data_IF_408366156753
#
_entry.id   IF_408366156753
#
_cell.length_a   1.000
_cell.length_b   1.000
_cell.length_c   1.000
_cell.angle_alpha   90.00
_cell.angle_beta   90.00
_cell.angle_gamma   90.00
#
_symmetry.space_group_name_H-M   'P 1'
#
loop_
_entity.id
_entity.type
_entity.pdbx_description
1 polymer ?
#
# COMPACT_ATOMS: atom_id res chain seq x y z
N UNK A 1 57.93 13.52 1.61
CA UNK A 1 57.20 12.03 1.64
C UNK A 1 55.64 12.41 1.95
N UNK A 2 55.44 12.70 0.73
CA UNK A 2 53.38 13.44 0.72
C UNK A 2 53.09 12.14 0.53
N UNK A 3 52.30 11.39 1.52
CA UNK A 3 51.00 10.35 1.75
C UNK A 3 50.04 10.73 0.88
N UNK A 4 50.04 10.32 -0.12
CA UNK A 4 48.36 10.26 -1.19
C UNK A 4 48.00 9.42 -0.28
N UNK A 5 46.06 9.78 0.04
CA UNK A 5 45.49 9.02 0.42
C UNK A 5 44.31 8.71 -0.64
N UNK A 6 44.13 7.59 -0.71
CA UNK A 6 43.46 6.48 -1.87
C UNK A 6 41.72 7.17 -1.89
N UNK A 7 41.18 8.14 -2.59
CA UNK A 7 40.03 8.30 -2.80
C UNK A 7 39.38 7.19 -3.12
N UNK A 8 38.68 6.90 -1.95
CA UNK A 8 37.51 5.76 -2.19
C UNK A 8 36.53 5.87 -2.74
N UNK A 9 36.41 6.79 -4.11
CA UNK A 9 35.29 7.15 -5.01
C UNK A 9 34.65 5.64 -5.35
N UNK A 10 33.59 5.04 -5.02
CA UNK A 10 32.92 4.11 -5.82
C UNK A 10 31.95 2.79 -5.46
N UNK A 11 31.84 2.86 -3.97
CA UNK A 11 31.44 1.97 -3.14
C UNK A 11 29.77 2.33 -2.75
N UNK A 12 29.45 4.00 -2.72
CA UNK A 12 28.10 4.02 -2.03
C UNK A 12 26.85 4.46 -2.71
N UNK A 13 27.20 4.53 -4.54
CA UNK A 13 26.26 4.39 -5.44
C UNK A 13 25.26 3.33 -6.21
N UNK A 14 26.33 2.26 -5.46
CA UNK A 14 25.54 0.56 -6.10
C UNK A 14 24.26 0.36 -5.39
N UNK A 15 24.10 0.62 -4.00
CA UNK A 15 23.48 0.20 -2.69
C UNK A 15 21.67 1.63 -2.58
N UNK A 16 21.72 2.31 -3.71
CA UNK A 16 21.11 3.27 -3.59
C UNK A 16 19.60 2.38 -4.43
N UNK A 17 19.74 2.35 -5.57
CA UNK A 17 18.84 2.03 -6.18
C UNK A 17 18.00 0.79 -5.50
N UNK A 18 18.75 -0.26 -4.85
CA UNK A 18 17.97 -1.46 -3.94
C UNK A 18 16.94 -0.91 -3.09
N UNK A 19 17.66 -0.02 -2.67
CA UNK A 19 16.81 0.21 -1.25
C UNK A 19 15.81 0.84 -1.28
N UNK A 20 15.85 2.26 -2.23
CA UNK A 20 14.42 2.77 -3.05
C UNK A 20 13.25 1.85 -3.06
N UNK A 21 13.53 1.00 -4.14
CA UNK A 21 12.48 -0.20 -4.62
C UNK A 21 11.84 -0.77 -3.09
N UNK A 22 12.65 -1.29 -2.41
CA UNK A 22 12.32 -1.96 -1.26
C UNK A 22 11.69 -1.07 -0.12
N UNK A 23 12.27 0.00 -0.04
CA UNK A 23 11.19 1.10 0.74
C UNK A 23 9.85 1.29 0.23
N UNK A 24 9.56 1.72 -1.05
CA UNK A 24 8.50 1.72 -1.55
C UNK A 24 7.55 0.71 -0.98
N UNK A 25 7.92 -0.80 -1.68
CA UNK A 25 6.75 -1.78 -1.68
C UNK A 25 7.22 -1.74 0.15
N UNK A 26 7.76 -1.50 1.31
CA UNK A 26 7.41 -1.97 2.74
C UNK A 26 6.72 -0.45 3.02
N UNK A 27 6.37 0.75 2.21
CA UNK A 27 5.77 1.56 2.99
C UNK A 27 4.40 1.36 2.64
N UNK A 28 4.27 0.73 1.26
CA UNK A 28 3.10 -0.02 0.59
C UNK A 28 2.29 -0.91 1.78
N UNK A 29 3.34 -1.52 2.22
CA UNK A 29 2.94 -3.18 3.43
C UNK A 29 2.18 -2.06 4.36
N UNK A 30 2.80 -1.17 5.12
CA UNK A 30 2.77 -0.36 5.87
C UNK A 30 1.49 0.20 6.33
N UNK A 31 1.39 1.36 5.18
CA UNK A 31 0.17 1.54 4.58
C UNK A 31 -1.03 0.47 4.80
N UNK A 32 -1.08 -0.07 4.48
CA UNK A 32 -2.44 -1.16 4.27
C UNK A 32 -2.65 -1.88 5.91
N UNK A 33 -1.34 -2.08 6.80
CA UNK A 33 -1.29 -2.03 7.94
C UNK A 33 -2.34 -1.10 8.96
N UNK A 34 -1.67 -0.76 8.59
CA UNK A 34 -2.32 0.86 9.58
C UNK A 34 -3.85 0.89 9.25
N UNK A 35 -4.20 1.22 7.94
CA UNK A 35 -5.91 1.15 7.54
C UNK A 35 -6.31 -0.22 8.16
N UNK A 36 -5.56 -1.05 8.50
CA UNK A 36 -6.40 -2.73 8.91
C UNK A 36 -6.79 -2.11 10.60
N UNK A 37 -5.37 -1.10 11.02
CA UNK A 37 -5.55 -1.07 12.74
C UNK A 37 -7.20 -0.34 12.81
N UNK A 38 -6.96 0.73 11.92
CA UNK A 38 -7.71 2.17 11.93
C UNK A 38 -9.22 1.27 11.47
N UNK A 39 -9.52 0.04 10.99
CA UNK A 39 -10.79 0.32 9.98
C UNK A 39 -11.49 -0.72 11.50
N UNK A 40 -10.56 -1.74 12.05
CA UNK A 40 -10.59 -2.42 13.61
C UNK A 40 -11.02 -1.32 14.93
N UNK A 41 -10.49 -0.78 14.65
CA UNK A 41 -10.79 0.50 16.02
C UNK A 41 -12.21 1.26 15.78
N UNK A 42 -12.48 1.41 14.37
CA UNK A 42 -13.83 2.27 14.00
C UNK A 42 -15.15 1.19 14.08
N UNK A 43 -14.79 -0.06 13.99
CA UNK A 43 -15.91 -1.42 13.75
C UNK A 43 -15.92 -2.12 15.26
N UNK A 44 -14.95 -1.42 16.42
CA UNK A 44 -15.07 -1.87 17.26
C UNK A 44 -16.27 -1.60 18.37
N UNK A 45 -16.68 -2.60 19.20
CA UNK A 45 -18.29 -2.16 19.79
C UNK A 45 -18.19 -0.66 20.91
N UNK A 46 -17.21 -0.34 21.13
CA UNK A 46 -16.81 0.64 22.07
C UNK A 46 -15.65 1.53 21.49
N UNK A 47 -15.66 2.27 20.74
CA UNK A 47 -14.45 3.37 19.39
C UNK A 47 -14.52 4.35 20.19
N UNK A 48 -12.84 4.17 21.19
CA UNK A 48 -12.19 4.94 22.12
C UNK A 48 -11.61 5.85 21.34
N UNK A 49 -12.02 7.21 21.77
CA UNK A 49 -11.51 8.98 20.63
C UNK A 49 -10.20 8.63 20.84
N UNK A 50 -9.33 8.51 22.08
CA UNK A 50 -8.02 8.17 22.52
C UNK A 50 -6.92 7.42 21.08
N UNK A 51 -7.32 6.72 21.27
CA UNK A 51 -6.71 5.49 20.02
C UNK A 51 -7.55 5.71 18.73
N UNK A 52 -8.30 6.34 18.68
CA UNK A 52 -8.85 6.52 17.04
C UNK A 52 -8.12 7.90 16.24
N UNK A 53 -7.89 8.45 17.26
CA UNK A 53 -7.02 10.08 16.72
C UNK A 53 -5.66 9.23 16.77
N UNK A 54 -4.73 8.59 18.11
CA UNK A 54 -3.87 8.23 17.55
C UNK A 54 -3.86 7.25 16.03
N UNK A 55 -4.76 6.65 16.05
CA UNK A 55 -5.04 5.37 14.76
C UNK A 55 -4.32 5.92 13.45
N UNK A 56 -5.91 7.18 13.55
CA UNK A 56 -5.62 8.21 12.22
C UNK A 56 -4.31 8.88 11.86
N UNK A 57 -3.89 9.46 12.87
CA UNK A 57 -2.00 9.53 12.78
C UNK A 57 -1.56 9.28 12.06
N UNK A 58 -1.32 7.85 12.96
CA UNK A 58 -0.72 6.46 11.81
C UNK A 58 -1.07 6.68 10.60
N UNK A 59 -1.89 6.36 10.24
CA UNK A 59 -2.39 6.00 8.84
C UNK A 59 -2.25 6.93 7.95
N UNK A 60 -2.47 8.03 8.33
CA UNK A 60 -1.42 9.70 7.52
C UNK A 60 -0.23 9.54 7.77
N UNK A 61 0.58 9.01 8.55
CA UNK A 61 2.02 9.25 8.53
C UNK A 61 1.96 8.17 7.30
N UNK A 62 1.88 6.79 7.45
CA UNK A 62 2.05 5.59 6.89
C UNK A 62 1.77 6.02 4.73
N UNK A 63 0.81 6.32 4.73
CA UNK A 63 0.70 6.93 3.59
C UNK A 63 0.81 8.24 3.25
N UNK A 64 1.55 9.18 3.92
CA UNK A 64 2.20 10.16 3.29
C UNK A 64 4.14 9.25 3.11
N UNK A 65 4.28 9.04 3.74
CA UNK A 65 5.70 7.92 3.58
C UNK A 65 5.39 7.18 2.30
N UNK A 66 4.45 6.59 2.24
CA UNK A 66 4.17 5.57 0.51
C UNK A 66 4.34 6.91 -0.59
N UNK A 67 3.50 7.88 -0.64
CA UNK A 67 3.79 8.91 -1.69
C UNK A 67 4.92 9.28 -1.56
N UNK A 68 5.75 9.82 -0.85
CA UNK A 68 6.87 10.39 -0.30
C UNK A 68 8.16 9.36 -1.11
N UNK A 69 8.12 8.07 -1.02
CA UNK A 69 8.77 7.49 -1.43
C UNK A 69 8.43 7.01 -2.94
N UNK A 70 7.49 7.04 -3.13
CA UNK A 70 7.13 6.79 -4.85
C UNK A 70 7.99 7.97 -5.44
N UNK A 71 7.59 9.42 -5.05
CA UNK A 71 8.17 10.69 -5.56
C UNK A 71 9.24 10.33 -5.57
N UNK A 72 10.26 10.15 -4.67
CA UNK A 72 11.61 9.79 -4.03
C UNK A 72 12.04 9.09 -5.65
N UNK A 73 11.37 7.88 -5.66
CA UNK A 73 11.73 6.61 -6.48
C UNK A 73 11.95 7.22 -8.59
N UNK A 74 10.38 7.69 -8.46
CA UNK A 74 10.41 8.80 -9.48
C UNK A 74 11.67 9.20 -10.42
N UNK A 75 12.50 9.59 -9.37
CA UNK A 75 13.70 10.83 -9.41
C UNK A 75 14.90 10.24 -9.93
N UNK A 76 14.81 8.54 -9.49
CA UNK A 76 16.09 8.06 -9.29
C UNK A 76 16.43 7.79 -11.01
N UNK A 77 17.31 7.68 -11.29
CA UNK A 77 18.10 6.97 -12.85
C UNK A 77 18.35 5.21 -13.00
N UNK A 78 17.42 5.04 -13.88
CA UNK A 78 16.83 3.56 -13.61
C UNK A 78 15.73 3.46 -13.31
N UNK A 79 14.52 4.23 -13.20
CA UNK A 79 13.47 4.13 -12.25
C UNK A 79 12.48 3.72 -13.72
N UNK A 80 11.74 2.09 -13.57
CA UNK A 80 10.85 1.71 -15.04
C UNK A 80 9.96 2.46 -15.11
N UNK A 81 9.68 3.35 -15.74
CA UNK A 81 8.10 4.39 -15.58
C UNK A 81 7.51 3.80 -16.74
N UNK A 82 7.25 2.46 -16.72
CA UNK A 82 6.73 1.23 -17.57
C UNK A 82 5.50 1.11 -16.69
N UNK A 83 5.59 1.06 -15.50
CA UNK A 83 4.60 0.51 -14.48
C UNK A 83 4.42 1.83 -13.08
N UNK A 84 4.81 3.21 -14.20
CA UNK A 84 4.50 4.18 -13.02
C UNK A 84 2.97 4.44 -13.02
N UNK A 85 2.22 4.95 -14.32
CA UNK A 85 1.01 4.39 -14.57
C UNK A 85 0.04 3.73 -13.20
N UNK A 86 0.16 2.46 -13.20
CA UNK A 86 -0.19 1.34 -12.08
C UNK A 86 0.37 1.99 -10.67
N UNK A 87 1.76 2.22 -10.48
CA UNK A 87 1.60 2.75 -8.99
C UNK A 87 1.15 3.79 -8.76
N UNK A 88 1.10 4.84 -9.41
CA UNK A 88 0.62 5.93 -9.06
C UNK A 88 -1.23 6.08 -9.01
N UNK A 89 -1.85 5.19 -10.13
CA UNK A 89 -3.59 4.43 -9.75
C UNK A 89 -3.53 3.81 -8.64
N UNK A 90 -2.61 3.10 -8.13
CA UNK A 90 -2.64 2.16 -6.72
C UNK A 90 -2.36 3.48 -5.63
N UNK A 91 -1.38 4.00 -5.93
CA UNK A 91 -1.38 5.20 -4.91
C UNK A 91 -2.40 5.84 -4.72
N UNK A 92 -2.94 6.58 -5.52
CA UNK A 92 -4.24 7.48 -5.78
C UNK A 92 -5.30 6.35 -4.88
N UNK A 93 -5.87 5.76 -5.49
CA UNK A 93 -6.98 4.67 -4.39
C UNK A 93 -6.41 4.49 -3.14
N UNK A 94 -5.55 4.36 -2.75
CA UNK A 94 -4.70 4.01 -1.13
C UNK A 94 -5.19 5.64 -0.62
N UNK A 95 -5.18 6.87 -1.33
CA UNK A 95 -5.13 8.21 -0.74
C UNK A 95 -6.82 8.68 -0.43
N UNK A 96 -7.40 7.59 -1.33
CA UNK A 96 -8.91 8.00 -1.22
C UNK A 96 -9.58 7.23 -0.12
N UNK A 97 -8.78 5.76 0.45
CA UNK A 97 -9.15 5.04 1.54
C UNK A 97 -9.13 6.06 3.14
N UNK A 98 -7.77 6.88 2.66
CA UNK A 98 -7.68 7.61 3.69
C UNK A 98 -8.51 8.41 3.96
N UNK A 99 -9.12 9.06 2.78
CA UNK A 99 -9.74 9.89 3.30
C UNK A 99 -11.37 9.48 3.80
N UNK A 100 -11.78 8.34 3.53
CA UNK A 100 -12.66 7.38 3.70
C UNK A 100 -12.73 7.26 5.47
N UNK A 101 -11.32 6.68 5.82
CA UNK A 101 -10.80 6.28 6.75
C UNK A 101 -11.01 7.71 8.18
N UNK A 102 -10.64 9.02 7.65
CA UNK A 102 -10.53 10.20 8.48
C UNK A 102 -12.30 10.70 8.76
N UNK A 103 -13.41 10.40 7.54
CA UNK A 103 -14.42 10.63 7.78
C UNK A 103 -14.94 9.82 8.48
N UNK A 104 -14.84 8.18 8.43
CA UNK A 104 -15.68 7.33 9.00
C UNK A 104 -14.82 7.39 10.79
N UNK A 105 -13.74 7.77 11.11
CA UNK A 105 -12.81 8.05 12.58
C UNK A 105 -14.02 9.24 13.39
N UNK A 106 -14.42 10.24 12.51
CA UNK A 106 -15.26 11.10 12.82
C UNK A 106 -16.76 10.82 13.42
N UNK A 107 -17.24 9.77 12.23
CA UNK A 107 -18.48 9.71 12.79
C UNK A 107 -18.62 8.39 14.06
N UNK A 108 -17.37 7.75 13.78
CA UNK A 108 -17.15 6.48 15.31
C UNK A 108 -17.41 7.42 16.28
N UNK A 109 -16.76 8.63 16.56
CA UNK A 109 -16.72 9.49 17.63
C UNK A 109 -18.53 10.04 18.20
N UNK A 110 -18.97 10.14 16.65
CA UNK A 110 -20.32 10.84 16.90
C UNK A 110 -21.86 9.34 17.46
N UNK A 111 -20.94 7.94 17.64
CA UNK A 111 -21.65 7.36 17.85
C UNK A 111 -22.71 6.87 17.03
N UNK A 112 -21.98 6.76 15.58
CA UNK A 112 -23.30 6.30 14.06
C UNK A 112 -22.62 5.18 14.08
N UNK A 113 -23.21 3.93 15.26
CA UNK A 113 -22.63 2.95 15.06
C UNK A 113 -24.15 2.08 14.25
N UNK A 114 -22.79 0.74 13.65
CA UNK A 114 -23.30 -0.39 12.94
C UNK A 114 -24.04 -1.37 14.00
N UNK A 115 -25.25 -2.14 13.70
CA UNK A 115 -25.50 -3.51 14.39
C UNK A 115 -23.96 -4.14 14.76
N UNK A 116 -23.93 -4.73 15.42
CA UNK A 116 -22.38 -5.77 16.13
C UNK A 116 -22.26 -6.48 14.63
N UNK A 117 -24.04 -7.05 14.57
CA UNK A 117 -23.61 -8.21 13.03
C UNK A 117 -23.10 -7.66 11.56
N UNK A 118 -23.37 -6.52 11.74
CA UNK A 118 -23.30 -5.86 10.18
C UNK A 118 -21.86 -5.38 10.31
N UNK A 119 -21.26 -4.84 11.63
CA UNK A 119 -20.01 -4.42 11.96
C UNK A 119 -19.14 -5.55 11.56
N UNK A 120 -19.15 -6.59 12.15
CA UNK A 120 -18.63 -8.08 11.93
C UNK A 120 -18.23 -8.31 10.81
N UNK A 121 -19.80 -8.09 9.94
CA UNK A 121 -19.10 -8.89 8.46
C UNK A 121 -18.38 -7.74 7.62
N UNK A 122 -18.26 -6.28 7.86
CA UNK A 122 -17.93 -5.36 7.12
C UNK A 122 -16.33 -5.46 7.34
N UNK A 123 -16.01 -5.42 8.40
CA UNK A 123 -14.48 -5.89 9.38
C UNK A 123 -13.82 -7.32 8.38
N UNK A 124 -14.68 -8.01 8.48
CA UNK A 124 -14.36 -8.90 7.64
C UNK A 124 -13.98 -9.16 6.34
N UNK A 125 -14.96 -8.36 5.41
CA UNK A 125 -14.69 -8.40 4.08
C UNK A 125 -13.42 -7.49 4.11
N UNK A 126 -13.26 -5.94 4.60
CA UNK A 126 -11.89 -5.15 4.41
C UNK A 126 -11.26 -6.11 5.31
N UNK A 127 -10.87 -6.93 5.91
CA UNK A 127 -9.37 -7.66 6.57
C UNK A 127 -9.41 -8.77 4.98
N UNK A 128 -10.03 -9.30 4.77
CA UNK A 128 -9.74 -10.60 3.34
C UNK A 128 -9.22 -9.44 2.30
N UNK A 129 -9.83 -8.17 2.16
CA UNK A 129 -9.82 -7.22 0.90
C UNK A 129 -8.29 -7.05 1.14
N UNK A 130 -8.13 -6.53 2.42
CA UNK A 130 -6.84 -5.48 2.99
C UNK A 130 -5.37 -6.53 2.51
N UNK A 131 -5.56 -7.99 3.04
CA UNK A 131 -5.12 -9.18 3.12
C UNK A 131 -4.41 -9.47 1.68
N UNK A 132 -5.40 -9.57 0.75
CA UNK A 132 -5.40 -10.03 -1.13
C UNK A 132 -4.46 -8.78 -1.44
N UNK A 133 -4.79 -7.45 -1.00
CA UNK A 133 -3.71 -6.75 -1.72
C UNK A 133 -2.23 -6.39 -1.06
N UNK A 134 -1.73 -6.84 0.41
CA UNK A 134 -0.86 -7.17 0.88
C UNK A 134 0.23 -8.56 0.03
N UNK A 135 -1.26 -9.31 -0.21
CA UNK A 135 -0.64 -10.60 -0.45
C UNK A 135 -0.17 -10.29 -2.20
N UNK A 136 -0.45 -9.34 -2.68
CA UNK A 136 -0.36 -8.77 -4.14
C UNK A 136 1.11 -8.23 -4.34
N UNK A 137 1.54 -7.25 -3.55
CA UNK A 137 2.64 -6.74 -2.92
C UNK A 137 3.94 -8.10 -2.66
N UNK A 138 4.06 -8.86 -1.89
CA UNK A 138 4.53 -10.02 -1.41
C UNK A 138 5.37 -10.52 -2.58
N UNK A 139 3.95 -11.27 -3.58
CA UNK A 139 4.57 -12.63 -4.41
C UNK A 139 4.48 -12.66 -5.25
N UNK A 140 5.41 -13.13 -6.35
CA UNK A 140 6.07 -13.04 -7.40
C UNK A 140 4.74 -14.06 -8.21
N UNK A 141 3.68 -14.73 -7.18
CA UNK A 141 2.86 -15.27 -8.32
C UNK A 141 2.27 -15.01 -9.30
N UNK A 142 2.04 -15.67 -10.34
CA UNK A 142 0.75 -14.99 -11.78
C UNK A 142 0.00 -15.47 -10.76
N UNK A 143 -0.86 -14.82 -9.99
CA UNK A 143 -1.84 -14.84 -9.49
C UNK A 143 -3.23 -16.14 -10.73
N UNK A 144 -3.11 -16.82 -9.88
CA UNK A 144 -4.60 -17.76 -10.54
C UNK A 144 -5.42 -16.89 -10.40
N UNK A 145 -5.64 -16.59 -11.97
CA UNK A 145 -6.72 -15.98 -12.44
C UNK A 145 -8.04 -17.05 -12.02
N UNK A 146 -8.21 -16.78 -10.80
CA UNK A 146 -8.94 -17.54 -9.95
C UNK A 146 -9.90 -16.82 -9.47
N UNK A 147 -11.24 -16.71 -9.96
CA UNK A 147 -12.30 -16.21 -10.35
C UNK A 147 -12.08 -15.07 -8.77
N UNK A 148 -12.03 -13.66 -9.19
CA UNK A 148 -12.18 -12.22 -8.22
C UNK A 148 -13.38 -12.40 -8.11
N UNK A 149 -13.82 -13.07 -7.37
CA UNK A 149 -15.51 -13.13 -6.42
C UNK A 149 -15.11 -11.42 -6.40
N UNK A 150 -15.55 -10.76 -6.71
CA UNK A 150 -15.53 -9.26 -5.93
C UNK A 150 -16.01 -9.33 -4.90
N UNK A 151 -15.35 -9.13 -3.99
CA UNK A 151 -15.75 -9.14 -2.24
C UNK A 151 -17.22 -8.37 -2.75
N UNK A 152 -18.43 -8.80 -2.49
CA UNK A 152 -19.24 -8.32 -2.67
C UNK A 152 -19.62 -7.79 -1.24
N UNK A 153 -19.78 -6.60 -1.19
CA UNK A 153 -20.29 -5.88 0.07
C UNK A 153 -21.11 -6.71 1.15
N UNK A 154 -21.30 -7.01 2.31
CA UNK A 154 -22.35 -7.47 2.68
C UNK A 154 -23.73 -7.17 2.24
N UNK A 155 -24.36 -7.88 1.48
CA UNK A 155 -26.04 -7.61 1.44
C UNK A 155 -26.18 -6.72 2.49
N UNK A 156 -27.01 -5.52 2.34
CA UNK A 156 -27.27 -4.90 3.66
C UNK A 156 -28.87 -5.46 3.47
N UNK A 157 -28.63 -6.03 4.42
CA UNK A 157 -29.68 -7.20 5.72
C UNK A 157 -30.94 -6.06 5.48
N UNK A 158 -31.03 -4.60 5.71
CA UNK A 158 -31.44 -3.60 6.49
C UNK A 158 -32.33 -3.36 5.14
N UNK A 159 -33.78 -3.44 4.96
CA UNK A 159 -34.52 -2.37 3.79
C UNK A 159 -34.80 -0.81 3.93
N UNK A 160 -33.68 -0.28 4.94
CA UNK A 160 -33.69 1.01 5.07
C UNK A 160 -32.32 1.46 4.26
N UNK A 161 -32.41 3.01 4.21
CA UNK A 161 -31.17 3.60 3.97
C UNK A 161 -29.95 3.32 4.34
N UNK A 162 -29.12 3.52 3.38
CA UNK A 162 -27.65 3.18 3.93
C UNK A 162 -27.35 4.06 4.74
N UNK A 163 -26.61 3.61 5.87
CA UNK A 163 -25.92 4.96 6.87
C UNK A 163 -24.78 5.24 6.03
N UNK A 164 -24.74 6.82 6.50
CA UNK A 164 -23.24 7.21 6.00
C UNK A 164 -21.90 6.08 6.16
N UNK A 165 -21.51 5.87 6.96
CA UNK A 165 -20.40 4.87 7.65
C UNK A 165 -20.72 3.63 6.94
N UNK A 166 -21.56 3.26 6.15
CA UNK A 166 -21.70 1.74 5.06
C UNK A 166 -21.50 2.33 4.52
N UNK A 167 -21.59 3.61 3.35
CA UNK A 167 -21.43 4.07 1.90
C UNK A 167 -20.04 4.33 2.30
N UNK A 168 -19.34 4.51 3.41
CA UNK A 168 -17.80 5.15 3.33
C UNK A 168 -16.93 3.70 3.58
N UNK A 169 -17.25 2.48 4.28
CA UNK A 169 -17.08 0.80 4.24
C UNK A 169 -17.18 0.47 3.07
N UNK A 170 -18.31 0.75 2.36
CA UNK A 170 -18.83 0.20 0.86
C UNK A 170 -17.21 0.71 -0.56
N UNK A 171 -17.32 2.17 -0.04
CA UNK A 171 -16.12 2.63 -1.15
C UNK A 171 -14.66 2.44 -1.11
N UNK A 172 -14.60 2.11 0.79
CA UNK A 172 -13.17 1.63 1.32
C UNK A 172 -12.74 -0.03 0.28
N UNK A 173 -14.06 -0.95 0.42
CA UNK A 173 -14.08 -2.23 -0.37
C UNK A 173 -13.54 -1.79 -1.76
N UNK A 174 -14.61 -1.20 -2.48
CA UNK A 174 -14.40 -0.79 -4.16
C UNK A 174 -13.10 -0.02 -3.71
N UNK A 175 -12.00 0.41 -3.69
CA UNK A 175 -10.41 0.97 -3.83
C UNK A 175 -10.00 -0.25 -3.47
N UNK A 176 -10.03 -1.18 -2.27
CA UNK A 176 -9.36 -1.90 -2.33
C UNK A 176 -9.27 -2.84 -3.32
N UNK A 177 -10.77 -3.33 -4.17
CA UNK A 177 -10.80 -3.82 -5.27
C UNK A 177 -10.09 -3.92 -6.44
N UNK A 178 -10.05 -2.32 -6.78
CA UNK A 178 -9.43 -1.84 -7.55
C UNK A 178 -7.75 -2.21 -7.43
N UNK A 179 -7.54 -1.59 -6.38
CA UNK A 179 -6.14 -1.83 -6.22
C UNK A 179 -5.70 -3.05 -6.16
N UNK A 180 -6.30 -4.18 -5.83
CA UNK A 180 -5.87 -5.43 -5.94
C UNK A 180 -5.67 -5.92 -7.44
N UNK A 181 -6.86 -5.46 -8.32
CA UNK A 181 -6.26 -5.49 -9.76
C UNK A 181 -5.44 -5.35 -10.49
N UNK A 182 -4.75 -4.11 -10.24
CA UNK A 182 -3.39 -3.14 -10.84
C UNK A 182 -2.34 -4.72 -10.35
N UNK A 183 -1.12 -4.25 -11.56
CA UNK A 183 -0.22 -5.44 -11.74
C UNK A 183 0.66 -5.21 -10.23
N UNK A 184 0.28 -6.37 -9.60
CA UNK A 184 1.83 -6.48 -9.04
C UNK A 184 3.29 -6.63 -9.44
N UNK A 185 3.29 -6.83 -10.68
CA UNK A 185 4.27 -6.56 -11.20
C UNK A 185 5.10 -4.97 -11.09
N UNK A 186 4.64 -4.39 -11.48
CA UNK A 186 4.54 -2.51 -11.08
C UNK A 186 5.82 -2.26 -9.63
N UNK A 187 5.24 -3.64 -8.26
CA UNK A 187 6.06 -3.35 -7.40
C UNK A 187 7.26 -4.00 -7.39
N UNK A 188 8.04 -5.09 -8.68
CA UNK A 188 8.85 -5.69 -8.63
C UNK A 188 9.67 -5.35 -9.58
N UNK A 189 10.37 -3.73 -9.14
CA UNK A 189 11.52 -3.31 -10.11
C UNK A 189 12.45 -3.91 -9.75
N UNK A 190 13.08 -5.18 -10.23
CA UNK A 190 14.23 -5.69 -10.66
C UNK A 190 15.58 -4.64 -10.78
N UNK A 191 16.36 -4.41 -10.25
CA UNK A 191 17.60 -3.56 -10.80
C UNK A 191 18.28 -4.36 -11.90
N UNK A 192 18.28 -3.69 -13.15
CA UNK A 192 18.97 -4.48 -14.37
C UNK A 192 20.29 -5.19 -13.69
N UNK A 193 20.49 -6.19 -12.93
CA UNK A 193 21.91 -6.70 -12.78
C UNK A 193 22.36 -7.53 -13.64
N UNK A 194 21.73 -7.80 -15.28
CA UNK A 194 22.30 -8.01 -16.21
C UNK A 194 22.95 -7.96 -17.15
N UNK A 195 23.43 -7.13 -17.58
CA UNK A 195 24.09 -5.84 -18.76
C UNK A 195 25.49 -5.94 -18.42
N UNK A 196 25.91 -5.19 -17.12
CA UNK A 196 27.41 -4.91 -17.04
C UNK A 196 28.54 -5.67 -16.81
N UNK A 197 27.97 -6.94 -16.08
CA UNK A 197 29.28 -7.84 -15.79
C UNK A 197 29.63 -8.96 -17.13
N UNK A 198 29.19 -8.90 -18.13
CA UNK A 198 29.40 -9.29 -19.60
C UNK A 198 30.64 -8.42 -20.70
N UNK A 199 30.92 -7.19 -20.21
CA UNK A 199 31.61 -6.14 -20.72
C UNK A 199 32.97 -6.32 -20.09
N UNK A 200 33.29 -6.97 -18.81
CA UNK A 200 34.74 -6.50 -18.38
C UNK A 200 35.47 -7.91 -18.48
N UNK A 201 34.84 -8.61 -19.00
CA UNK A 201 35.59 -10.21 -19.36
C UNK A 201 36.03 -10.53 -20.39
N UNK A 202 36.24 -9.38 -21.47
CA UNK A 202 36.92 -9.51 -22.54
C UNK A 202 38.02 -8.91 -23.28
N UNK A 203 38.43 -8.54 -22.22
CA UNK A 203 39.31 -7.38 -22.40
C UNK A 203 40.73 -7.86 -21.48
N UNK A 204 40.91 -8.94 -22.14
CA UNK A 204 42.43 -9.07 -21.49
C UNK A 204 42.77 -10.64 -21.87
N UNK A 205 42.95 -10.38 -23.26
CA UNK A 205 43.69 -11.13 -23.93
C UNK A 205 43.88 -10.77 -25.23
N UNK A 206 44.76 -10.13 -25.07
CA UNK A 206 46.18 -10.02 -26.52
C UNK A 206 47.47 -9.47 -25.69
#
# INVERSE_FOLDING_TARGET
SQAQMPFADGGMVWLWPQWQSGLLRQNAHDALEADQQAIRLILSDDPQPSPLAYQRMKVNQAHNALFNSLNQAMQEPGFNSHYLADMKLWVTHSQFIVEHINAMTTLAREHTMLTPDLAQRYLQSCEIALQRCQQRLEYDSPGESGDLNILEAPETLTHGPMSTLEQHLQRVLGHLNTMHTISSVAWRQRPHHGVWLTRRLKRTEY
#
